data_IF_066714504011
#
_entry.id   IF_066714504011
#
_cell.length_a   1.000
_cell.length_b   1.000
_cell.length_c   1.000
_cell.angle_alpha   90.00
_cell.angle_beta   90.00
_cell.angle_gamma   90.00
#
_symmetry.space_group_name_H-M   'P 1'
#
loop_
_entity.id
_entity.type
_entity.pdbx_description
1 polymer ?
#
# COMPACT_ATOMS: atom_id res chain seq x y z
N UNK A 1 25.77 -44.95 -14.91
CA UNK A 1 24.85 -44.16 -13.77
C UNK A 1 25.08 -43.99 -12.45
N UNK A 2 24.04 -42.81 -11.94
CA UNK A 2 24.36 -41.58 -11.26
C UNK A 2 25.40 -40.61 -11.36
N UNK A 3 25.79 -40.16 -12.30
CA UNK A 3 26.46 -38.97 -11.86
C UNK A 3 25.24 -37.30 -12.37
N UNK A 4 24.51 -37.81 -12.78
CA UNK A 4 23.72 -35.96 -13.30
C UNK A 4 22.52 -35.80 -11.96
N UNK A 5 22.20 -36.82 -11.32
CA UNK A 5 21.57 -36.62 -10.78
C UNK A 5 21.77 -35.52 -9.21
N UNK A 6 22.89 -35.52 -8.69
CA UNK A 6 23.43 -34.55 -7.47
C UNK A 6 23.45 -33.02 -7.95
N UNK A 7 24.16 -32.53 -9.33
CA UNK A 7 24.68 -31.32 -9.77
C UNK A 7 23.09 -30.37 -9.81
N UNK A 8 21.92 -31.18 -10.45
CA UNK A 8 20.95 -30.44 -10.22
C UNK A 8 20.33 -29.78 -9.32
N UNK A 9 19.99 -30.49 -8.11
CA UNK A 9 19.72 -30.13 -6.48
C UNK A 9 20.92 -29.30 -6.05
N UNK A 10 22.00 -29.19 -6.41
CA UNK A 10 22.60 -28.37 -5.62
C UNK A 10 22.50 -26.63 -6.41
N UNK A 11 21.84 -26.79 -7.83
CA UNK A 11 21.49 -25.53 -8.51
C UNK A 11 20.42 -24.73 -8.48
N UNK A 12 19.41 -25.76 -7.71
CA UNK A 12 18.02 -25.51 -7.48
C UNK A 12 17.88 -24.92 -6.20
N UNK A 13 18.78 -25.34 -5.14
CA UNK A 13 19.06 -24.78 -3.68
C UNK A 13 19.62 -23.36 -3.62
N UNK A 14 20.49 -23.20 -5.09
CA UNK A 14 21.21 -22.06 -5.07
C UNK A 14 20.65 -20.74 -4.79
N UNK A 15 19.57 -20.91 -6.21
CA UNK A 15 18.51 -19.55 -5.85
C UNK A 15 17.49 -19.44 -4.88
N UNK A 16 17.34 -20.11 -3.99
CA UNK A 16 16.58 -20.14 -2.85
C UNK A 16 17.17 -19.06 -1.86
N UNK A 17 18.40 -18.79 -1.49
CA UNK A 17 19.40 -18.43 -0.92
C UNK A 17 19.53 -16.55 -1.34
N UNK A 18 19.19 -16.30 -2.94
CA UNK A 18 19.34 -15.23 -2.70
C UNK A 18 17.71 -13.73 -2.39
N UNK A 19 17.05 -14.18 -1.91
CA UNK A 19 16.14 -13.27 -1.08
C UNK A 19 16.36 -12.88 0.58
N UNK A 20 17.62 -13.60 0.68
CA UNK A 20 18.14 -12.98 2.29
C UNK A 20 19.17 -12.56 2.59
N UNK A 21 18.97 -11.26 2.63
CA UNK A 21 19.91 -10.02 2.23
C UNK A 21 20.70 -8.96 1.52
N UNK A 22 19.45 -8.63 1.34
CA UNK A 22 20.22 -7.31 0.62
C UNK A 22 18.60 -6.11 1.18
N UNK A 23 18.50 -5.59 2.31
CA UNK A 23 17.73 -4.46 3.07
C UNK A 23 18.12 -3.45 1.83
N UNK A 24 17.98 -3.48 0.57
CA UNK A 24 17.85 -2.37 -0.38
C UNK A 24 16.65 -1.96 -0.08
N UNK A 25 15.99 -0.92 0.78
CA UNK A 25 14.70 -0.48 0.58
C UNK A 25 14.22 -0.08 -1.10
N UNK A 26 13.42 -0.88 -0.84
CA UNK A 26 12.52 -0.93 -2.40
C UNK A 26 12.08 0.36 -2.65
N UNK A 27 12.43 0.89 -3.63
CA UNK A 27 11.51 2.44 -4.04
C UNK A 27 9.91 2.09 -4.07
N UNK A 28 9.18 3.29 -3.90
CA UNK A 28 7.95 3.17 -3.35
C UNK A 28 7.16 2.31 -5.12
N UNK A 29 7.32 3.14 -6.12
CA UNK A 29 7.00 2.77 -7.61
C UNK A 29 7.53 1.09 -7.21
N UNK A 30 8.73 0.39 -7.13
CA UNK A 30 8.93 -0.89 -6.92
C UNK A 30 7.58 -2.09 -6.42
N UNK A 31 7.80 -1.31 -5.13
CA UNK A 31 6.76 -1.56 -4.01
C UNK A 31 5.01 -1.71 -4.88
N UNK A 32 4.78 -0.81 -5.10
CA UNK A 32 3.29 -0.84 -5.50
C UNK A 32 3.31 -1.88 -7.32
N UNK A 33 4.61 -1.93 -8.05
CA UNK A 33 4.71 -3.00 -9.06
C UNK A 33 4.51 -4.66 -8.37
N UNK A 34 5.37 -4.65 -7.86
CA UNK A 34 6.30 -5.94 -7.55
C UNK A 34 5.10 -6.75 -6.07
N UNK A 35 5.20 -5.98 -5.13
CA UNK A 35 4.71 -6.34 -4.39
C UNK A 35 3.21 -6.49 -3.79
N UNK A 36 2.74 -5.32 -4.09
CA UNK A 36 1.04 -4.55 -3.76
C UNK A 36 0.11 -6.18 -4.69
N UNK A 37 -0.36 -6.83 -4.22
CA UNK A 37 -1.23 -7.47 -4.68
C UNK A 37 -2.46 -6.82 -5.74
N UNK A 38 -3.27 -7.20 -6.38
CA UNK A 38 -4.03 -6.96 -6.86
C UNK A 38 -5.72 -7.25 -6.47
N UNK A 39 -5.78 -7.60 -4.97
CA UNK A 39 -7.05 -7.57 -4.45
C UNK A 39 -6.83 -7.48 -2.81
N UNK A 40 -7.33 -6.90 -2.30
CA UNK A 40 -7.29 -7.55 -0.71
C UNK A 40 -8.67 -7.36 0.09
N UNK A 41 -8.68 -8.10 0.61
CA UNK A 41 -10.31 -8.62 1.52
C UNK A 41 -10.06 -8.40 2.76
N UNK A 42 -10.55 -7.78 3.71
CA UNK A 42 -10.69 -6.60 4.95
C UNK A 42 -11.22 -6.10 5.78
N UNK A 43 -11.14 -5.38 7.03
CA UNK A 43 -11.91 -4.24 7.64
C UNK A 43 -11.37 -3.11 7.95
N UNK A 44 -11.76 -2.26 7.81
CA UNK A 44 -11.74 -0.84 8.54
C UNK A 44 -12.89 -0.33 9.87
N UNK A 45 -12.51 -0.10 10.81
CA UNK A 45 -13.78 0.54 11.86
C UNK A 45 -14.14 1.69 10.71
N UNK A 46 -13.67 2.45 10.63
CA UNK A 46 -14.25 3.95 10.29
C UNK A 46 -14.36 4.17 8.72
N UNK A 47 -14.91 4.67 7.89
CA UNK A 47 -15.08 5.02 6.72
C UNK A 47 -13.68 6.34 6.90
N UNK A 48 -13.08 6.19 5.54
CA UNK A 48 -12.21 7.16 5.03
C UNK A 48 -13.18 8.72 4.98
N UNK A 49 -12.46 10.01 4.88
CA UNK A 49 -12.90 11.07 4.19
C UNK A 49 -13.75 10.83 2.76
N UNK A 50 -12.80 9.74 1.93
CA UNK A 50 -13.57 9.13 0.72
C UNK A 50 -14.03 8.00 1.04
N UNK A 51 -15.27 8.56 1.79
CA UNK A 51 -16.30 7.41 2.33
C UNK A 51 -17.28 6.51 0.95
N UNK A 52 -17.04 7.09 -0.26
CA UNK A 52 -17.91 6.42 -1.10
C UNK A 52 -16.65 5.08 -1.50
N UNK A 53 -15.49 5.52 -1.66
CA UNK A 53 -14.33 3.85 -2.00
C UNK A 53 -13.77 3.62 -1.10
N UNK A 54 -13.31 4.30 -0.11
CA UNK A 54 -12.76 3.94 1.49
C UNK A 54 -13.51 3.39 2.59
N UNK A 55 -14.90 2.35 2.53
CA UNK A 55 -15.40 1.98 2.94
C UNK A 55 -15.16 1.30 4.49
N UNK A 56 -15.10 1.85 5.44
CA UNK A 56 -15.03 0.63 6.88
C UNK A 56 -16.53 -0.30 6.74
N UNK A 57 -16.68 -1.37 7.94
CA UNK A 57 -16.96 -2.70 7.63
C UNK A 57 -16.10 -3.88 7.49
N UNK A 58 -17.01 -4.88 7.69
CA UNK A 58 -16.21 -6.51 7.93
C UNK A 58 -16.65 -6.60 6.40
N UNK A 59 -15.53 -6.87 5.63
CA UNK A 59 -15.30 -7.78 3.87
C UNK A 59 -15.29 -6.93 3.08
N UNK A 60 -15.21 -5.62 3.39
CA UNK A 60 -14.66 -4.69 2.27
C UNK A 60 -13.50 -5.27 1.45
N UNK A 61 -13.34 -5.65 0.27
CA UNK A 61 -12.65 -5.91 -0.61
C UNK A 61 -11.99 -4.47 -1.49
N UNK A 62 -10.77 -4.49 -1.62
CA UNK A 62 -10.03 -3.30 -2.84
C UNK A 62 -9.61 -3.80 -3.61
N UNK A 63 -9.75 -3.53 -5.01
CA UNK A 63 -9.01 -3.63 -6.02
C UNK A 63 -7.98 -2.38 -6.62
N UNK A 64 -6.90 -2.99 -6.79
CA UNK A 64 -5.49 -2.28 -7.37
C UNK A 64 -5.60 -2.51 -9.12
N UNK A 65 -6.00 -1.70 -9.64
CA UNK A 65 -5.96 -1.61 -11.09
C UNK A 65 -4.11 -0.72 -11.61
N UNK A 66 -3.58 -1.55 -11.36
CA UNK A 66 -1.95 -1.29 -11.46
C UNK A 66 -1.77 -0.31 -12.53
N UNK A 67 -2.22 -0.75 -13.77
CA UNK A 67 -1.95 -0.24 -14.96
C UNK A 67 -2.87 1.04 -15.15
N UNK A 68 -3.88 0.81 -14.74
CA UNK A 68 -4.90 2.54 -14.87
C UNK A 68 -4.51 3.27 -13.87
N UNK A 69 -3.95 2.25 -12.64
CA UNK A 69 -3.37 3.04 -11.58
C UNK A 69 -4.99 3.77 -10.94
N UNK A 70 -6.10 2.40 -10.44
CA UNK A 70 -7.36 3.03 -9.98
C UNK A 70 -7.27 2.14 -8.49
N UNK A 71 -8.13 2.31 -7.69
CA UNK A 71 -8.64 1.43 -6.51
C UNK A 71 -9.99 1.28 -7.08
N UNK A 72 -10.88 0.09 -6.53
CA UNK A 72 -11.88 0.25 -6.83
C UNK A 72 -12.78 -0.82 -5.20
N UNK A 73 -13.94 -0.86 -5.20
CA UNK A 73 -14.28 -1.53 -3.85
C UNK A 73 -15.50 -2.37 -4.54
N UNK A 74 -16.22 -3.02 -3.46
CA UNK A 74 -17.12 -4.26 -3.66
C UNK A 74 -18.23 -3.56 -4.30
N UNK A 75 -18.59 -2.23 -4.09
CA UNK A 75 -20.10 -1.24 -4.53
C UNK A 75 -19.77 -0.84 -5.82
N UNK A 76 -18.54 -0.85 -6.61
CA UNK A 76 -18.14 -0.62 -7.86
C UNK A 76 -18.01 0.70 -8.25
N UNK A 77 -17.26 1.51 -6.83
CA UNK A 77 -16.76 2.81 -6.68
C UNK A 77 -15.46 2.41 -6.95
N UNK A 78 -14.79 3.96 -7.51
CA UNK A 78 -13.42 3.36 -8.00
C UNK A 78 -12.84 5.14 -8.08
N UNK A 79 -11.71 5.24 -7.84
CA UNK A 79 -11.17 6.56 -7.27
C UNK A 79 -9.39 6.18 -7.83
N UNK A 80 -8.72 6.93 -8.76
CA UNK A 80 -7.93 7.15 -9.34
C UNK A 80 -6.73 7.19 -7.96
N UNK A 81 -5.32 6.48 -7.95
CA UNK A 81 -4.14 6.94 -7.42
C UNK A 81 -2.86 7.07 -7.55
N UNK A 82 -2.12 7.39 -7.13
CA UNK A 82 -0.49 7.65 -7.67
C UNK A 82 0.29 7.29 -6.16
N UNK A 83 1.62 6.23 -6.60
CA UNK A 83 2.64 6.08 -5.81
C UNK A 83 3.71 7.25 -5.71
N UNK A 84 3.72 7.66 -4.72
CA UNK A 84 4.38 9.14 -4.37
C UNK A 84 5.58 8.72 -3.96
N UNK A 85 7.23 9.23 -4.88
CA UNK A 85 8.02 9.49 -4.67
C UNK A 85 8.23 9.90 -3.19
N UNK A 86 9.46 9.60 -2.50
CA UNK A 86 9.94 10.28 -1.58
C UNK A 86 10.17 11.83 -1.15
N UNK A 87 10.64 12.30 -2.62
CA UNK A 87 10.51 13.59 -2.90
C UNK A 87 9.07 14.49 -2.85
N UNK A 88 8.52 13.74 -3.44
CA UNK A 88 6.88 14.12 -3.92
C UNK A 88 5.87 14.27 -2.14
N UNK A 89 6.40 13.00 -1.22
CA UNK A 89 5.95 12.79 0.27
C UNK A 89 6.47 14.50 0.81
N UNK A 90 7.23 15.17 0.23
CA UNK A 90 8.10 16.03 1.27
C UNK A 90 6.74 17.33 0.99
N UNK A 91 6.73 17.39 -0.22
CA UNK A 91 6.02 18.65 -1.17
C UNK A 91 4.11 18.39 -0.92
N UNK A 92 3.45 17.44 -0.25
CA UNK A 92 2.25 17.14 0.12
C UNK A 92 2.03 18.40 1.44
N UNK A 93 0.75 18.41 1.54
CA UNK A 93 0.41 19.51 2.51
C UNK A 93 0.57 19.38 3.59
N UNK A 94 1.19 20.00 4.83
CA UNK A 94 1.96 19.78 6.30
C UNK A 94 0.89 18.83 7.21
N UNK A 95 -0.03 18.85 7.20
CA UNK A 95 -1.34 18.07 8.00
C UNK A 95 -1.21 17.08 7.64
N UNK A 96 -0.80 16.64 6.46
CA UNK A 96 -0.82 15.13 5.71
C UNK A 96 0.57 14.39 6.48
N UNK A 97 1.69 15.15 6.26
CA UNK A 97 2.92 14.86 6.48
C UNK A 97 3.42 14.42 8.09
N UNK A 98 2.33 14.92 9.12
CA UNK A 98 2.44 15.53 10.37
C UNK A 98 1.96 13.93 10.51
N UNK A 99 0.94 13.21 10.31
CA UNK A 99 0.71 11.55 10.59
C UNK A 99 1.47 10.78 10.24
N UNK A 100 1.90 11.08 9.07
CA UNK A 100 3.41 9.90 8.65
C UNK A 100 4.67 9.93 9.76
N UNK A 101 4.58 11.42 10.10
CA UNK A 101 6.10 11.15 11.18
C UNK A 101 5.18 10.30 12.82
N UNK A 102 3.82 10.64 12.93
CA UNK A 102 3.57 9.92 13.90
C UNK A 102 2.81 8.17 14.10
N UNK A 103 3.47 7.78 12.46
CA UNK A 103 3.57 6.75 11.94
C UNK A 103 4.91 5.73 12.15
N UNK A 104 6.01 6.76 11.70
CA UNK A 104 7.01 6.23 11.82
C UNK A 104 7.77 4.99 12.42
N UNK A 105 7.31 4.95 13.89
CA UNK A 105 7.45 3.58 14.32
C UNK A 105 7.17 2.28 13.88
N UNK A 106 6.03 2.16 13.23
CA UNK A 106 5.11 1.11 12.59
C UNK A 106 5.63 1.11 11.30
N UNK A 107 5.76 2.01 10.52
CA UNK A 107 7.17 2.38 9.26
C UNK A 107 7.85 1.50 9.30
N UNK A 108 9.01 2.02 10.07
CA UNK A 108 10.32 1.74 10.30
C UNK A 108 10.41 0.00 10.08
N UNK A 109 11.37 -0.35 8.85
CA UNK A 109 11.62 -1.79 8.62
C UNK A 109 10.17 -2.76 7.50
N UNK A 110 9.33 -2.08 7.86
CA UNK A 110 8.04 -2.26 6.36
C UNK A 110 7.98 -1.75 5.23
N UNK A 111 7.78 -2.89 4.19
CA UNK A 111 7.93 -2.15 2.90
C UNK A 111 6.82 -1.23 3.02
N UNK A 112 6.85 -0.13 3.08
CA UNK A 112 5.74 1.07 3.10
C UNK A 112 5.55 2.28 2.11
N UNK A 113 4.56 2.36 1.53
CA UNK A 113 4.85 3.77 0.14
C UNK A 113 3.45 4.90 0.34
N UNK A 114 3.67 5.95 0.17
CA UNK A 114 2.39 6.54 0.03
C UNK A 114 1.71 7.14 -0.89
N UNK A 115 0.31 6.87 -0.97
CA UNK A 115 -0.33 6.98 -2.21
C UNK A 115 -1.57 8.34 -1.93
N UNK A 116 -1.51 8.99 -2.98
CA UNK A 116 -2.45 10.46 -3.14
C UNK A 116 -3.61 10.12 -4.14
N UNK A 117 -4.75 10.62 -3.79
CA UNK A 117 -5.86 10.02 -4.31
C UNK A 117 -6.46 11.05 -5.25
N UNK A 118 -7.71 10.60 -5.84
CA UNK A 118 -8.30 11.97 -6.93
C UNK A 118 -9.57 11.40 -7.48
N UNK A 119 -10.63 11.80 -7.64
CA UNK A 119 -11.87 11.61 -8.80
C UNK A 119 -11.25 11.65 -10.00
N UNK A 120 -10.20 12.48 -9.74
CA UNK A 120 -9.65 13.19 -11.34
C UNK A 120 -8.40 12.75 -11.68
N UNK A 121 -7.87 12.68 -13.04
CA UNK A 121 -6.50 12.14 -13.05
C UNK A 121 -5.26 13.19 -12.32
N UNK A 122 -4.83 12.14 -11.95
CA UNK A 122 -3.48 12.78 -11.31
C UNK A 122 -1.90 13.00 -11.56
N UNK A 123 -2.51 14.41 -12.22
CA UNK A 123 -1.26 14.76 -12.78
C UNK A 123 -0.10 15.96 -12.11
N UNK A 124 -0.79 16.06 -10.41
CA UNK A 124 0.25 16.55 -9.75
C UNK A 124 -0.52 15.99 -8.36
N UNK A 125 0.64 14.94 -7.59
CA UNK A 125 0.18 14.22 -6.72
C UNK A 125 0.13 15.14 -5.52
N UNK A 126 0.70 16.53 -5.73
CA UNK A 126 0.10 17.31 -4.16
C UNK A 126 -0.25 17.79 -4.22
N UNK A 127 -0.94 18.09 -5.46
CA UNK A 127 -2.59 18.66 -5.47
C UNK A 127 -3.57 18.39 -5.03
N UNK A 128 -3.29 16.57 -4.80
CA UNK A 128 -4.20 15.47 -4.65
C UNK A 128 -5.25 15.86 -3.34
N UNK A 129 -7.02 15.15 -3.38
CA UNK A 129 -7.85 15.21 -2.69
C UNK A 129 -7.18 14.84 -1.30
N UNK A 130 -6.74 13.76 -1.23
CA UNK A 130 -6.44 13.19 0.19
C UNK A 130 -4.93 12.29 -0.42
N UNK A 131 -4.74 11.63 0.82
CA UNK A 131 -3.64 10.69 1.36
C UNK A 131 -3.38 9.71 2.05
N UNK A 132 -2.69 8.48 1.36
CA UNK A 132 -2.89 7.32 2.48
C UNK A 132 -1.79 6.38 2.89
N UNK A 133 -0.95 6.25 3.44
CA UNK A 133 -0.32 5.53 3.77
C UNK A 133 -0.14 3.81 3.86
N UNK A 134 0.25 3.37 2.85
CA UNK A 134 0.01 1.98 2.54
C UNK A 134 1.56 1.06 3.35
N UNK A 135 0.97 -0.01 3.95
CA UNK A 135 1.63 -0.92 4.47
C UNK A 135 1.34 -2.02 4.43
N UNK A 136 2.85 -2.94 3.45
CA UNK A 136 2.68 -4.37 2.83
C UNK A 136 3.71 -5.22 3.92
N UNK A 137 3.22 -6.32 4.22
CA UNK A 137 4.01 -6.98 5.20
C UNK A 137 3.56 -8.55 4.57
N UNK A 138 3.88 -9.49 4.62
CA UNK A 138 4.45 -10.94 4.63
C UNK A 138 4.54 -11.30 2.92
N UNK A 139 5.64 -10.31 2.33
CA UNK A 139 5.59 -9.96 1.57
C UNK A 139 4.41 -9.55 -0.10
N UNK A 140 3.59 -8.79 0.88
CA UNK A 140 2.31 -8.26 0.10
C UNK A 140 1.36 -9.07 0.50
N UNK A 141 1.44 -10.21 1.30
CA UNK A 141 -0.22 -11.05 1.58
C UNK A 141 -1.03 -10.48 2.35
N UNK A 142 -0.44 -8.98 3.08
CA UNK A 142 -1.28 -8.33 4.21
C UNK A 142 -0.95 -7.13 3.67
N UNK A 143 -2.21 -6.17 3.81
CA UNK A 143 -2.08 -4.82 3.50
C UNK A 143 -2.55 -4.24 5.29
N UNK A 144 -1.80 -2.93 4.73
CA UNK A 144 -2.30 -1.96 5.59
C UNK A 144 -2.97 -0.95 5.23
N UNK A 145 -3.83 0.21 5.15
CA UNK A 145 -3.81 1.56 4.15
C UNK A 145 -4.59 2.37 5.50
N UNK A 146 -3.48 3.40 5.72
CA UNK A 146 -3.98 4.26 6.57
C UNK A 146 -4.18 5.81 6.02
N UNK A 147 -5.84 6.24 6.26
CA UNK A 147 -5.59 7.61 6.19
C UNK A 147 -4.53 8.51 6.75
N UNK A 148 -3.94 9.25 6.07
CA UNK A 148 -3.21 10.74 6.51
C UNK A 148 -3.89 11.99 7.10
N UNK A 149 -5.56 12.29 6.22
CA UNK A 149 -6.25 13.12 7.02
C UNK A 149 -6.29 13.03 8.39
N UNK A 150 -6.55 13.98 9.32
CA UNK A 150 -6.62 14.40 10.54
C UNK A 150 -7.52 14.98 10.81
N UNK A 151 -8.30 14.68 12.42
CA UNK A 151 -8.48 15.91 12.81
C UNK A 151 -10.19 16.17 12.55
N UNK A 152 -10.88 15.42 11.51
CA UNK A 152 -12.38 15.39 10.89
C UNK A 152 -13.41 14.51 11.72
N UNK A 153 -13.26 13.99 12.16
CA UNK A 153 -13.86 12.88 13.15
C UNK A 153 -13.92 13.07 14.41
N UNK A 154 -14.62 12.50 15.08
CA UNK A 154 -15.03 12.50 16.61
C UNK A 154 -13.15 11.73 17.05
N UNK A 155 -12.96 11.86 18.37
CA UNK A 155 -11.59 11.46 18.79
C UNK A 155 -10.57 10.98 17.77
N UNK A 156 -10.46 11.74 17.02
CA UNK A 156 -9.42 12.23 15.93
C UNK A 156 -9.33 10.35 15.04
N UNK A 157 -10.51 9.75 14.92
CA UNK A 157 -10.90 8.90 14.11
C UNK A 157 -10.61 8.81 12.76
N UNK A 158 -10.07 7.67 12.02
CA UNK A 158 -9.53 7.70 10.79
C UNK A 158 -9.74 6.72 10.32
N UNK A 159 -9.79 6.42 8.60
CA UNK A 159 -9.77 4.99 7.97
C UNK A 159 -8.07 4.14 8.49
N UNK A 160 -8.18 3.14 9.03
CA UNK A 160 -7.46 2.08 9.20
C UNK A 160 -7.56 0.75 8.65
N UNK A 161 -7.82 0.65 7.49
CA UNK A 161 -8.00 -0.79 6.80
C UNK A 161 -7.04 -1.58 6.60
N UNK A 162 -7.04 -3.10 7.32
CA UNK A 162 -6.41 -4.18 7.41
C UNK A 162 -6.72 -5.38 6.50
N UNK A 163 -6.61 -5.87 5.39
CA UNK A 163 -6.56 -6.72 4.37
C UNK A 163 -5.71 -7.52 4.41
N UNK A 164 -6.59 -8.87 3.60
CA UNK A 164 -5.41 -10.51 3.22
C UNK A 164 -5.59 -10.02 1.93
N UNK A 165 -4.69 -10.50 1.36
CA UNK A 165 -4.65 -10.78 -0.70
C UNK A 165 -5.74 -11.89 -0.35
N UNK A 166 -6.54 -12.05 -1.76
CA UNK A 166 -7.12 -13.31 -2.10
C UNK A 166 -6.28 -14.29 -2.79
#
# INVERSE_FOLDING_TARGET
>A
MMKAKHFLRIVLLGFALILLGACGQKSPESLAKNVLKDSYTGFSKEDGYESLDFKGGVGTTLKFDKEKRTISNNDGESINYSVLSEEQVKSIPASFRGAIVSLESQLKGEDNFTIAVDYRDIGKPEEAEAYYQVVLTEGGKKIRIIELRRGYKEDNAFYDFNGTAD
#
